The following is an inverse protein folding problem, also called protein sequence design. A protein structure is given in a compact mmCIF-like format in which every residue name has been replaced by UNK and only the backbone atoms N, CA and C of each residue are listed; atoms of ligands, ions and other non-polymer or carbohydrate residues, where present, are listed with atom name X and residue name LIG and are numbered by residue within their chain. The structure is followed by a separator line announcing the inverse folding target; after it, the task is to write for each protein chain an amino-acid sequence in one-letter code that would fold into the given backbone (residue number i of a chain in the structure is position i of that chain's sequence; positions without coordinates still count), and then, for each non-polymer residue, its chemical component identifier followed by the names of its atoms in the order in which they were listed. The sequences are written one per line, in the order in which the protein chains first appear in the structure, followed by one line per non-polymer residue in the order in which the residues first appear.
data_IF_188295048733
#
_entry.id   IF_188295048733
#
_cell.length_a   1.000
_cell.length_b   1.000
_cell.length_c   1.000
_cell.angle_alpha   90.00
_cell.angle_beta   90.00
_cell.angle_gamma   90.00
#
_symmetry.space_group_name_H-M   'P 1'
#
loop_
_entity.id
_entity.type
_entity.pdbx_description
1 polymer ?
#
# COMPACT_ATOMS: atom_id res chain seq x y z
N UNK A 1 11.45 -9.62 7.33
CA UNK A 1 10.03 -9.65 7.07
C UNK A 1 9.19 -11.01 7.65
N UNK A 2 8.17 -10.49 8.34
CA UNK A 2 7.06 -11.83 8.48
C UNK A 2 6.26 -12.19 7.59
N UNK A 3 6.78 -11.53 6.24
CA UNK A 3 5.69 -12.50 4.60
C UNK A 3 4.54 -12.05 4.60
N UNK A 4 3.72 -11.91 5.92
CA UNK A 4 2.24 -11.26 5.52
C UNK A 4 2.30 -9.95 5.30
N UNK A 5 0.94 -9.43 5.06
CA UNK A 5 0.08 -8.05 4.30
C UNK A 5 0.46 -7.48 5.37
N UNK A 6 0.23 -7.71 7.17
CA UNK A 6 0.12 -6.97 7.96
C UNK A 6 1.37 -6.69 8.62
N UNK A 7 2.35 -7.29 7.90
CA UNK A 7 3.50 -7.55 8.64
C UNK A 7 4.77 -6.50 7.64
N UNK A 8 4.24 -6.27 6.36
CA UNK A 8 5.42 -5.66 5.40
C UNK A 8 4.18 -4.39 4.12
N UNK A 9 2.98 -4.38 5.02
CA UNK A 9 2.36 -3.55 3.94
C UNK A 9 2.21 -2.00 4.67
N UNK A 10 3.63 -2.07 5.88
CA UNK A 10 3.53 -0.67 6.50
C UNK A 10 4.67 -0.27 5.90
N UNK A 11 4.09 0.66 4.79
CA UNK A 11 5.08 1.83 4.43
C UNK A 11 5.73 2.60 4.98
N UNK A 12 7.20 2.83 4.67
CA UNK A 12 7.59 3.88 5.52
C UNK A 12 7.17 5.10 5.66
N UNK A 13 6.52 5.94 6.27
CA UNK A 13 5.61 7.04 6.40
C UNK A 13 6.35 8.28 5.41
N UNK A 14 7.56 8.49 5.16
CA UNK A 14 8.10 8.92 4.23
C UNK A 14 8.26 8.95 2.69
N UNK A 15 8.03 7.49 2.59
CA UNK A 15 7.68 7.21 1.43
C UNK A 15 6.49 7.70 0.56
N UNK A 16 5.60 7.52 1.61
CA UNK A 16 3.79 8.05 1.22
C UNK A 16 3.69 9.95 0.98
N UNK A 17 4.80 10.75 1.45
CA UNK A 17 4.73 12.21 1.32
C UNK A 17 5.57 12.77 2.25
N UNK A 18 5.44 14.48 1.82
CA UNK A 18 6.51 15.35 2.94
C UNK A 18 6.01 14.52 3.94
N UNK A 19 7.19 14.87 4.72
CA UNK A 19 7.29 15.19 6.16
C UNK A 19 6.81 15.82 7.10
N UNK A 20 7.35 16.68 6.63
CA UNK A 20 7.34 18.04 7.29
C UNK A 20 6.36 19.46 6.52
N UNK A 21 6.42 20.10 6.86
CA UNK A 21 5.50 21.74 6.36
C UNK A 21 6.60 22.04 5.44
N UNK A 22 7.97 22.40 5.67
CA UNK A 22 8.69 22.80 5.14
C UNK A 22 9.43 21.84 3.88
N UNK A 23 8.84 20.56 3.82
CA UNK A 23 9.36 19.77 2.47
C UNK A 23 7.76 20.45 1.48
N UNK A 24 6.57 20.13 2.23
CA UNK A 24 5.76 20.31 1.39
C UNK A 24 5.89 21.90 0.47
N UNK A 25 6.72 23.03 1.41
CA UNK A 25 6.19 24.00 1.39
C UNK A 25 7.23 24.45 0.12
N UNK A 26 8.43 23.38 0.17
CA UNK A 26 9.81 23.65 -0.93
C UNK A 26 9.60 23.40 -2.66
N UNK A 27 8.00 23.07 -2.21
CA UNK A 27 7.52 21.76 -3.79
C UNK A 27 5.99 22.71 -3.61
N UNK A 28 5.36 23.35 -2.78
CA UNK A 28 4.35 23.79 -3.09
C UNK A 28 3.36 23.72 -4.46
N UNK A 29 3.57 24.28 -5.42
CA UNK A 29 3.47 24.45 -6.62
C UNK A 29 2.84 23.29 -7.08
N UNK A 30 3.72 21.92 -7.35
CA UNK A 30 3.71 20.42 -7.60
C UNK A 30 2.48 19.96 -6.66
N UNK A 31 2.75 20.37 -5.03
CA UNK A 31 1.85 19.35 -4.60
C UNK A 31 0.28 19.63 -4.41
N UNK A 32 -0.23 21.51 -4.49
CA UNK A 32 -0.94 21.79 -4.96
C UNK A 32 -1.87 21.46 -6.28
N UNK A 33 -1.00 21.57 -7.10
CA UNK A 33 -1.59 20.89 -8.75
C UNK A 33 -2.27 19.64 -8.05
N UNK A 34 -1.09 18.79 -8.05
CA UNK A 34 -1.30 17.30 -7.31
C UNK A 34 -3.06 17.28 -6.96
N UNK A 35 -3.33 17.95 -5.75
CA UNK A 35 -4.31 17.63 -4.68
C UNK A 35 -5.41 18.11 -5.71
N UNK A 36 -5.15 19.59 -6.77
CA UNK A 36 -6.77 20.00 -7.54
C UNK A 36 -6.54 18.97 -8.26
N UNK A 37 -5.93 18.04 -9.21
CA UNK A 37 -6.16 16.91 -10.48
C UNK A 37 -7.00 16.14 -9.76
N UNK A 38 -6.21 15.93 -8.43
CA UNK A 38 -7.52 14.68 -7.82
C UNK A 38 -8.23 14.96 -6.75
N UNK A 39 -9.24 16.44 -7.62
CA UNK A 39 -10.66 17.22 -7.09
C UNK A 39 -10.91 17.63 -5.78
N UNK A 40 -9.23 17.91 -4.98
CA UNK A 40 -9.60 18.38 -3.77
C UNK A 40 -9.79 19.85 -3.90
N UNK A 41 -10.56 20.05 -3.10
CA UNK A 41 -10.42 21.55 -2.73
C UNK A 41 -9.68 22.17 -1.81
N UNK A 42 -8.53 23.06 -1.75
CA UNK A 42 -7.08 23.08 -0.89
C UNK A 42 -7.37 24.55 -0.22
N UNK A 43 -8.06 25.62 -1.22
CA UNK A 43 -8.75 27.06 -0.65
C UNK A 43 -8.33 27.24 0.93
N UNK A 44 -9.31 26.70 1.87
CA UNK A 44 -9.54 26.72 3.17
C UNK A 44 -8.58 26.18 3.90
N UNK A 45 -7.40 25.39 3.07
CA UNK A 45 -6.30 24.20 4.37
C UNK A 45 -4.96 24.84 4.27
N UNK A 46 -4.99 23.85 5.36
CA UNK A 46 -3.36 24.50 5.88
C UNK A 46 -2.49 23.37 5.52
N UNK A 47 -1.01 23.83 5.69
CA UNK A 47 -0.21 22.86 4.74
C UNK A 47 -0.08 21.57 5.73
N UNK A 48 -0.49 21.53 6.84
CA UNK A 48 -0.74 20.33 7.82
C UNK A 48 -1.57 19.17 6.77
N UNK A 49 -3.16 20.24 7.07
CA UNK A 49 -3.84 18.86 6.38
C UNK A 49 -3.62 18.86 4.47
N UNK A 50 -3.25 19.41 3.87
CA UNK A 50 -2.87 19.34 2.66
C UNK A 50 -1.98 18.30 2.45
N UNK A 51 -0.81 18.01 3.36
CA UNK A 51 0.24 16.70 3.59
C UNK A 51 -1.10 15.93 3.98
N UNK A 52 -1.76 15.95 4.87
CA UNK A 52 -2.57 14.88 5.28
C UNK A 52 -3.60 14.06 4.54
N UNK A 53 -4.17 15.16 3.81
CA UNK A 53 -4.81 14.22 2.05
C UNK A 53 -4.02 13.60 1.66
N UNK A 54 -2.81 14.28 0.96
CA UNK A 54 -2.35 13.82 -0.28
C UNK A 54 -1.71 12.42 0.76
N UNK A 55 -1.11 12.26 1.26
CA UNK A 55 -0.78 11.25 2.21
C UNK A 55 -2.13 10.05 2.23
N UNK A 56 -2.93 10.40 2.89
CA UNK A 56 -4.39 9.15 2.58
C UNK A 56 -4.19 8.92 1.41
N UNK A 57 -4.52 9.71 0.40
CA UNK A 57 -4.83 9.71 -1.02
C UNK A 57 -3.66 7.91 -1.28
N UNK A 58 -2.16 8.97 -0.98
CA UNK A 58 -1.08 8.00 -1.69
C UNK A 58 -1.27 6.25 -1.00
N UNK A 59 -1.92 6.50 0.67
CA UNK A 59 -1.57 5.50 1.17
C UNK A 59 -2.71 4.17 0.44
N UNK A 60 -3.86 5.00 0.59
CA UNK A 60 -4.91 4.81 -0.16
C UNK A 60 -4.82 3.83 -1.72
N UNK A 61 -4.18 4.43 -2.60
CA UNK A 61 -3.35 4.41 -3.94
C UNK A 61 -2.64 2.73 -3.67
N UNK A 62 -1.49 2.81 -2.96
CA UNK A 62 -1.36 2.01 -2.39
C UNK A 62 -1.65 0.63 -1.97
N UNK A 63 -2.37 0.48 -1.35
CA UNK A 63 -3.26 -0.43 -0.63
C UNK A 63 -4.00 -1.02 -1.94
N UNK A 64 -4.16 0.35 -2.62
CA UNK A 64 -5.12 -0.95 -4.46
C UNK A 64 -4.04 -1.72 -5.31
N UNK A 65 -2.62 -1.11 -5.17
CA UNK A 65 -2.09 -1.31 -5.99
C UNK A 65 -1.29 -3.33 -5.02
N UNK A 66 -1.50 -3.13 -3.66
CA UNK A 66 -1.21 -4.16 -3.06
C UNK A 66 -2.19 -5.28 -3.53
N UNK A 67 -3.08 -4.87 -4.02
CA UNK A 67 -4.18 -5.46 -3.64
C UNK A 67 -4.30 -6.40 -4.92
N UNK A 68 -4.11 -5.62 -5.90
CA UNK A 68 -3.85 -5.98 -7.65
C UNK A 68 -2.99 -6.83 -7.62
N UNK A 69 -1.87 -6.65 -7.00
CA UNK A 69 -0.30 -7.79 -7.02
C UNK A 69 -0.64 -8.94 -6.54
N UNK A 70 -1.19 -8.63 -5.23
CA UNK A 70 -1.74 -10.25 -4.84
C UNK A 70 -2.53 -11.01 -5.80
N UNK A 71 -3.75 -10.54 -6.12
CA UNK A 71 -4.46 -11.20 -7.59
C UNK A 71 -3.67 -11.69 -8.09
N UNK A 72 -2.87 -10.99 -8.99
CA UNK A 72 -1.89 -11.25 -10.63
C UNK A 72 -1.73 -12.15 -9.76
N UNK A 73 -0.78 -12.51 -8.61
CA UNK A 73 0.32 -13.61 -8.02
C UNK A 73 -0.24 -14.80 -8.20
N UNK A 74 -2.04 -14.83 -7.74
CA UNK A 74 -2.55 -15.97 -7.21
C UNK A 74 -2.39 -16.12 -5.81
N UNK A 75 -1.98 -14.75 -5.19
CA UNK A 75 -2.30 -14.62 -3.48
C UNK A 75 -3.35 -14.43 -2.45
N UNK A 76 -3.59 -14.72 -1.49
CA UNK A 76 -5.08 -13.57 -1.02
C UNK A 76 -4.57 -12.56 -0.39
N UNK A 77 -5.71 -12.08 0.38
CA UNK A 77 -5.62 -10.55 0.73
C UNK A 77 -4.78 -10.49 2.18
N UNK A 78 -4.32 -11.39 2.23
CA UNK A 78 -3.43 -11.67 4.02
C UNK A 78 -1.88 -11.43 3.09
N UNK A 79 -1.87 -11.21 1.77
CA UNK A 79 -0.32 -11.79 0.90
C UNK A 79 0.13 -12.95 1.30
N UNK A 80 -0.48 -14.12 1.59
CA UNK A 80 0.30 -15.68 1.49
C UNK A 80 -0.53 -16.82 -0.12
N UNK A 81 0.31 -16.75 -0.42
CA UNK A 81 0.11 -17.75 -2.07
C UNK A 81 -0.95 -18.58 -1.41
N UNK A 82 -2.00 -19.20 -2.71
CA UNK A 82 -2.95 -19.53 -2.41
C UNK A 82 -2.65 -20.98 -2.70
N UNK A 83 -3.15 -22.31 -1.86
CA UNK A 83 -3.22 -23.48 -1.91
C UNK A 83 -3.12 -24.02 -3.57
N UNK A 84 -3.99 -23.67 -4.63
CA UNK A 84 -3.66 -23.59 -5.56
C UNK A 84 -2.72 -23.20 -6.64
N UNK A 85 -2.04 -22.05 -6.06
CA UNK A 85 -0.82 -21.56 -6.71
C UNK A 85 0.43 -22.48 -6.35
N UNK A 86 0.69 -23.20 -5.40
CA UNK A 86 1.91 -23.86 -5.24
C UNK A 86 1.17 -24.91 -5.40
N UNK A 87 0.81 -25.87 -5.90
CA UNK A 87 0.00 -27.06 -6.90
C UNK A 87 0.50 -26.74 -8.29
N UNK A 88 0.00 -25.40 -8.50
CA UNK A 88 0.46 -25.31 -9.83
C UNK A 88 1.99 -24.84 -9.98
N UNK A 89 2.51 -24.36 -9.03
CA UNK A 89 4.36 -24.05 -9.35
C UNK A 89 4.88 -24.96 -9.11
N UNK A 90 4.52 -26.74 -8.17
CA UNK A 90 5.03 -28.12 -8.09
C UNK A 90 5.49 -27.84 -6.78
N UNK A 91 5.45 -26.97 -5.83
CA UNK A 91 6.22 -26.66 -4.98
C UNK A 91 4.94 -27.38 -3.30
N UNK A 92 3.98 -28.22 -3.89
CA UNK A 92 3.15 -28.12 -2.59
C UNK A 92 3.56 -29.46 -1.71
N UNK A 93 4.84 -29.43 -1.35
CA UNK A 93 5.47 -30.09 -0.37
C UNK A 93 4.81 -29.96 1.41
N UNK A 94 5.01 -31.27 1.31
CA UNK A 94 3.88 -30.94 2.76
C UNK A 94 4.11 -29.92 3.94
N UNK A 95 5.23 -30.09 4.30
CA UNK A 95 5.73 -28.98 5.23
C UNK A 95 5.24 -27.34 4.01
N UNK A 96 5.38 -26.97 3.22
CA UNK A 96 4.59 -25.92 2.89
C UNK A 96 3.15 -25.54 2.87
N UNK A 97 2.50 -26.21 2.39
CA UNK A 97 0.84 -26.77 2.73
C UNK A 97 0.69 -26.70 4.34
N UNK A 98 1.48 -27.40 4.93
CA UNK A 98 1.15 -27.27 6.79
C UNK A 98 1.07 -25.88 7.23
N UNK A 99 2.00 -25.38 6.50
CA UNK A 99 2.88 -23.68 7.00
C UNK A 99 1.70 -22.79 6.65
N UNK A 100 1.49 -22.66 5.30
CA UNK A 100 0.18 -21.68 4.97
C UNK A 100 -1.14 -22.09 4.80
N UNK A 101 -1.77 -23.32 5.32
CA UNK A 101 -3.13 -23.16 5.70
C UNK A 101 -3.69 -22.37 6.95
N UNK A 102 -3.18 -22.44 7.39
CA UNK A 102 -3.43 -21.41 8.61
C UNK A 102 -4.03 -20.13 8.32
N UNK A 103 -3.14 -19.56 7.14
CA UNK A 103 -3.25 -18.30 6.36
C UNK A 103 -4.35 -18.13 5.02
N UNK A 104 -5.00 -19.22 4.77
CA UNK A 104 -5.48 -19.48 3.68
C UNK A 104 -6.83 -18.80 3.45
N UNK A 105 -7.67 -18.26 4.98
CA UNK A 105 -8.88 -17.74 5.08
C UNK A 105 -8.57 -15.65 4.87
#
# INVERSE_FOLDING_TARGET
GKGLREHDSNLPYRAVGPVTSLEYESRLERYDTQLKELGFNISDKTTQEKIKILREHREQQYIKLQDAVYLERGWNKKGCPTIDLVRKLEIDFDDVIKYIKPYQE
#
